data_IF_467120134139
#
_entry.id   IF_467120134139
#
_cell.length_a   1.000
_cell.length_b   1.000
_cell.length_c   1.000
_cell.angle_alpha   90.00
_cell.angle_beta   90.00
_cell.angle_gamma   90.00
#
_symmetry.space_group_name_H-M   'P 1'
#
loop_
_entity.id
_entity.type
_entity.pdbx_description
1 polymer ?
#
# COMPACT_ATOMS: atom_id res chain seq x y z
N UNK A 1 82.88 17.65 -32.64
CA UNK A 1 83.34 18.94 -31.52
C UNK A 1 82.11 19.36 -31.39
N UNK A 2 81.98 19.77 -30.30
CA UNK A 2 80.62 19.20 -29.77
C UNK A 2 79.13 19.90 -29.44
N UNK A 3 78.81 19.79 -28.11
CA UNK A 3 78.45 19.67 -27.35
C UNK A 3 76.63 19.46 -26.55
N UNK A 4 76.27 18.21 -25.69
CA UNK A 4 76.39 18.07 -24.62
C UNK A 4 75.40 18.04 -23.91
N UNK A 5 74.90 16.72 -22.97
CA UNK A 5 73.77 17.01 -22.42
C UNK A 5 73.70 17.47 -20.67
N UNK A 6 72.72 18.19 -20.08
CA UNK A 6 72.04 17.88 -19.02
C UNK A 6 71.23 18.36 -18.78
N UNK A 7 70.14 17.79 -17.92
CA UNK A 7 68.89 17.97 -16.86
C UNK A 7 68.51 19.16 -16.46
N UNK A 8 67.52 18.99 -16.39
CA UNK A 8 66.87 19.26 -15.19
C UNK A 8 64.74 19.22 -15.18
N UNK A 9 64.45 18.91 -13.91
CA UNK A 9 63.30 17.58 -13.89
C UNK A 9 61.93 18.61 -13.49
N UNK A 10 60.65 18.66 -13.54
CA UNK A 10 59.78 18.91 -12.45
C UNK A 10 57.79 18.72 -13.26
N UNK A 11 57.78 17.67 -12.97
CA UNK A 11 56.46 17.06 -12.84
C UNK A 11 55.19 17.64 -13.57
N UNK A 12 54.32 16.35 -13.90
CA UNK A 12 52.66 16.56 -14.01
C UNK A 12 51.99 15.39 -13.51
N UNK A 13 52.71 14.97 -11.67
CA UNK A 13 52.09 14.02 -10.59
C UNK A 13 51.14 14.74 -9.74
N UNK A 14 50.39 15.52 -9.60
CA UNK A 14 49.52 16.14 -8.75
C UNK A 14 48.59 16.10 -8.77
N UNK A 15 48.27 14.90 -10.09
CA UNK A 15 46.60 15.00 -10.57
C UNK A 15 45.61 13.57 -10.22
N UNK A 16 46.82 12.83 -10.38
CA UNK A 16 46.25 11.24 -10.20
C UNK A 16 45.71 10.95 -8.87
N UNK A 17 46.46 11.38 -7.86
CA UNK A 17 46.30 11.19 -6.06
C UNK A 17 44.74 11.52 -6.11
N UNK A 18 43.95 12.49 -6.29
CA UNK A 18 42.78 13.57 -5.95
C UNK A 18 42.00 12.67 -6.58
N UNK A 19 41.90 12.33 -7.52
CA UNK A 19 40.73 11.69 -8.46
C UNK A 19 40.82 10.30 -8.53
N UNK A 20 42.27 9.48 -7.67
CA UNK A 20 42.02 8.34 -6.84
C UNK A 20 40.87 7.94 -6.15
N UNK A 21 41.16 9.19 -5.27
CA UNK A 21 40.78 9.13 -3.55
C UNK A 21 39.06 9.54 -4.09
N UNK A 22 38.62 10.11 -4.99
CA UNK A 22 37.57 10.43 -5.37
C UNK A 22 36.48 9.31 -6.20
N UNK A 23 37.18 8.21 -6.70
CA UNK A 23 36.67 7.22 -7.39
C UNK A 23 35.92 5.86 -6.45
N UNK A 24 36.87 6.29 -4.85
CA UNK A 24 36.07 5.15 -3.82
C UNK A 24 35.34 5.58 -2.84
N UNK A 25 34.63 6.59 -2.42
CA UNK A 25 33.77 7.15 -1.76
C UNK A 25 32.69 7.31 -2.18
N UNK A 26 32.55 7.45 -3.51
CA UNK A 26 30.80 7.47 -4.31
C UNK A 26 29.99 6.23 -4.59
N UNK A 27 30.56 5.30 -4.16
CA UNK A 27 29.85 3.52 -4.72
C UNK A 27 28.96 3.23 -3.87
N UNK A 28 29.42 3.03 -2.39
CA UNK A 28 28.89 2.22 -2.04
C UNK A 28 27.54 2.89 -1.00
N UNK A 29 27.70 3.72 -0.03
CA UNK A 29 26.58 4.37 0.86
C UNK A 29 25.78 5.24 -0.05
N UNK A 30 26.33 6.21 -1.06
CA UNK A 30 25.56 6.72 -1.76
C UNK A 30 24.85 5.81 -2.57
N UNK A 31 25.24 4.76 -2.86
CA UNK A 31 24.56 4.20 -3.99
C UNK A 31 23.30 3.12 -3.22
N UNK A 32 23.96 2.61 -1.87
CA UNK A 32 22.82 1.80 -0.91
C UNK A 32 21.43 3.47 -1.27
N UNK A 33 22.17 4.56 -0.39
CA UNK A 33 20.97 5.44 -0.13
C UNK A 33 20.33 5.86 -0.88
N UNK A 34 20.73 5.97 -2.53
CA UNK A 34 20.01 6.27 -3.42
C UNK A 34 18.66 5.20 -3.87
N UNK A 35 19.05 3.65 -3.62
CA UNK A 35 18.43 2.93 -3.94
C UNK A 35 17.25 2.68 -2.62
N UNK A 36 17.70 2.78 -1.19
CA UNK A 36 16.34 2.95 -0.43
C UNK A 36 15.75 3.94 -0.95
N UNK A 37 15.91 5.64 -1.53
CA UNK A 37 15.05 6.23 -1.46
C UNK A 37 14.48 6.15 -2.68
N UNK A 38 14.54 5.66 -3.55
CA UNK A 38 13.92 5.19 -4.64
C UNK A 38 13.05 4.27 -4.54
N UNK A 39 13.09 3.15 -3.38
CA UNK A 39 12.01 2.13 -3.11
C UNK A 39 10.91 3.10 -2.14
N UNK A 40 11.32 3.94 -1.70
CA UNK A 40 10.25 4.77 -0.83
C UNK A 40 9.39 5.82 -1.45
N UNK A 41 10.44 6.21 -2.44
CA UNK A 41 9.92 7.14 -3.58
C UNK A 41 8.36 6.12 -4.18
N UNK A 42 8.45 4.67 -5.13
CA UNK A 42 8.13 4.36 -5.39
C UNK A 42 6.58 3.88 -4.27
N UNK A 43 6.94 3.23 -2.77
CA UNK A 43 5.91 3.01 -2.28
C UNK A 43 5.16 4.43 -2.07
N UNK A 44 5.48 5.59 -1.92
CA UNK A 44 4.43 6.63 -2.07
C UNK A 44 4.06 6.70 -2.81
N UNK A 45 4.22 6.76 -4.40
CA UNK A 45 3.59 6.61 -5.47
C UNK A 45 2.51 5.54 -5.33
N UNK A 46 2.71 4.55 -5.12
CA UNK A 46 1.75 3.11 -4.85
C UNK A 46 0.61 3.69 -4.37
N UNK A 47 0.90 3.79 -2.67
CA UNK A 47 0.27 4.07 -1.82
C UNK A 47 -0.84 5.72 -2.70
N UNK A 48 -0.11 6.44 -2.85
CA UNK A 48 -0.91 7.67 -3.77
C UNK A 48 -1.73 6.72 -4.91
N UNK A 49 -1.41 5.90 -6.06
CA UNK A 49 -2.15 5.26 -6.94
C UNK A 49 -3.18 4.32 -6.30
N UNK A 50 -3.04 3.75 -5.13
CA UNK A 50 -4.49 2.76 -4.13
C UNK A 50 -5.00 3.53 -3.98
N UNK A 51 -4.89 4.50 -3.18
CA UNK A 51 -5.98 5.76 -2.81
C UNK A 51 -6.66 6.16 -3.88
N UNK A 52 -5.91 6.72 -4.89
CA UNK A 52 -6.66 7.39 -6.14
C UNK A 52 -7.82 6.06 -6.28
N UNK A 53 -7.51 5.09 -6.83
CA UNK A 53 -7.92 3.81 -7.24
C UNK A 53 -9.24 3.32 -6.54
N UNK A 54 -9.05 3.24 -5.06
CA UNK A 54 -9.65 2.89 -4.25
C UNK A 54 -11.29 3.98 -4.27
N UNK A 55 -10.50 5.49 -4.41
CA UNK A 55 -11.71 6.61 -4.13
C UNK A 55 -12.66 6.32 -5.43
N UNK A 56 -12.28 6.28 -7.07
CA UNK A 56 -12.71 5.79 -8.05
C UNK A 56 -13.65 4.56 -8.11
N UNK A 57 -13.16 3.77 -7.61
CA UNK A 57 -14.37 2.69 -7.19
C UNK A 57 -15.19 2.79 -6.16
N UNK A 58 -15.09 3.60 -5.93
CA UNK A 58 -15.80 3.40 -4.30
C UNK A 58 -17.04 4.64 -5.41
N UNK A 59 -16.51 5.53 -5.59
CA UNK A 59 -17.40 6.73 -6.43
C UNK A 59 -17.91 5.93 -8.38
N UNK A 60 -17.78 4.86 -8.32
CA UNK A 60 -18.33 4.34 -9.26
C UNK A 60 -19.55 3.21 -8.88
N UNK A 61 -19.21 2.97 -7.71
CA UNK A 61 -20.31 2.13 -6.87
C UNK A 61 -21.49 3.59 -5.92
N UNK A 62 -21.01 4.53 -6.32
CA UNK A 62 -22.03 5.56 -5.59
C UNK A 62 -21.69 5.04 -4.10
N UNK A 63 -20.74 4.73 -3.84
CA UNK A 63 -20.72 4.36 -2.19
C UNK A 63 -19.46 4.79 -1.24
N UNK A 64 -19.87 5.46 -0.62
CA UNK A 64 -18.90 5.39 0.78
C UNK A 64 -17.96 4.84 1.32
N UNK A 65 -16.87 5.11 2.38
CA UNK A 65 -16.12 4.30 2.70
C UNK A 65 -16.48 3.15 3.81
N UNK A 66 -17.65 3.48 4.32
CA UNK A 66 -18.04 2.77 5.51
C UNK A 66 -19.14 2.05 4.65
N UNK A 67 -19.47 2.33 3.59
CA UNK A 67 -20.70 1.82 2.99
C UNK A 67 -20.02 0.16 2.48
N UNK A 68 -19.07 0.24 1.48
CA UNK A 68 -17.88 -0.53 1.25
C UNK A 68 -17.62 -1.31 2.63
N UNK A 69 -16.93 -1.24 3.51
CA UNK A 69 -16.96 -1.56 5.10
C UNK A 69 -18.08 -2.52 5.50
N UNK A 70 -19.19 -2.05 5.17
CA UNK A 70 -20.18 -2.56 6.33
C UNK A 70 -20.39 -4.11 4.66
N UNK A 71 -20.77 -4.12 3.39
CA UNK A 71 -21.20 -5.21 2.33
C UNK A 71 -19.69 -5.94 2.52
N UNK A 72 -18.97 -5.41 2.80
CA UNK A 72 -17.65 -6.46 2.99
C UNK A 72 -17.71 -6.98 4.00
N UNK A 73 -17.67 -6.88 5.36
CA UNK A 73 -17.71 -7.40 6.64
C UNK A 73 -19.53 -8.57 6.52
N UNK A 74 -20.37 -8.28 5.62
CA UNK A 74 -21.90 -8.90 5.79
C UNK A 74 -21.80 -10.02 4.67
N UNK A 75 -20.80 -9.47 3.59
CA UNK A 75 -20.71 -10.71 2.71
C UNK A 75 -19.51 -11.91 3.23
N UNK A 76 -18.37 -11.75 4.41
CA UNK A 76 -17.53 -12.46 4.69
C UNK A 76 -18.49 -12.90 5.77
N UNK A 77 -19.26 -12.63 6.69
CA UNK A 77 -20.37 -13.20 7.83
C UNK A 77 -21.29 -14.16 7.03
N UNK A 78 -21.71 -13.84 5.71
CA UNK A 78 -22.15 -14.78 4.56
C UNK A 78 -21.99 -15.90 4.01
N UNK A 79 -20.52 -15.94 3.81
CA UNK A 79 -19.51 -17.45 4.01
C UNK A 79 -19.76 -17.66 5.04
N UNK A 80 -19.25 -17.73 6.12
CA UNK A 80 -19.47 -18.18 7.77
C UNK A 80 -20.66 -18.59 8.40
N UNK A 81 -21.70 -18.29 6.93
CA UNK A 81 -23.28 -18.82 7.75
C UNK A 81 -23.84 -18.35 9.05
N UNK A 82 -22.79 -16.92 9.08
CA UNK A 82 -23.83 -15.89 10.29
C UNK A 82 -24.36 -14.72 10.01
N UNK A 83 -25.24 -14.89 11.04
CA UNK A 83 -26.18 -13.40 10.88
C UNK A 83 -25.75 -12.27 11.94
N UNK A 84 -25.51 -11.25 11.09
CA UNK A 84 -25.13 -9.90 11.96
C UNK A 84 -26.56 -9.02 11.96
N UNK A 85 -26.15 -8.52 13.29
CA UNK A 85 -27.16 -7.66 14.17
C UNK A 85 -26.72 -6.28 13.97
N UNK A 86 -27.67 -5.34 14.29
CA UNK A 86 -27.53 -3.89 13.91
C UNK A 86 -26.00 -3.69 15.41
N UNK A 87 -26.50 -4.03 16.59
CA UNK A 87 -25.65 -3.60 17.58
C UNK A 87 -23.80 -4.05 17.29
N UNK A 88 -23.79 -5.11 16.80
CA UNK A 88 -22.55 -5.73 16.25
C UNK A 88 -22.16 -4.74 15.10
N UNK A 89 -22.54 -4.51 14.51
CA UNK A 89 -22.59 -3.72 13.33
C UNK A 89 -21.99 -2.40 13.18
N UNK A 90 -22.76 -1.34 14.51
CA UNK A 90 -22.20 -0.37 15.05
C UNK A 90 -20.61 -0.31 15.64
N UNK A 91 -20.91 -1.64 16.37
CA UNK A 91 -19.25 -1.71 17.22
C UNK A 91 -18.58 -1.77 16.36
N UNK A 92 -18.70 -2.86 15.01
CA UNK A 92 -17.29 -3.19 14.24
C UNK A 92 -17.08 -1.99 13.71
N UNK A 93 -18.10 -0.97 13.33
CA UNK A 93 -17.79 0.57 12.40
C UNK A 93 -17.19 1.02 13.38
N UNK A 94 -17.04 0.91 14.67
CA UNK A 94 -16.77 2.17 15.16
C UNK A 94 -17.90 3.46 15.18
N UNK A 95 -18.63 3.59 15.53
CA UNK A 95 -19.46 4.64 15.07
C UNK A 95 -20.55 4.28 16.00
N UNK A 96 -21.35 5.34 16.80
CA UNK A 96 -22.83 5.16 17.46
C UNK A 96 -23.92 4.69 16.61
N UNK A 97 -25.02 3.91 17.23
CA UNK A 97 -25.83 3.06 17.24
C UNK A 97 -26.63 3.82 16.13
N UNK A 98 -26.82 5.57 16.51
CA UNK A 98 -27.68 5.72 15.45
C UNK A 98 -27.05 6.25 14.12
N UNK A 99 -25.71 6.65 13.64
CA UNK A 99 -25.08 6.53 12.77
C UNK A 99 -25.12 5.18 11.86
N UNK A 100 -24.80 4.44 12.65
CA UNK A 100 -24.88 2.90 11.86
C UNK A 100 -26.37 2.77 11.43
N UNK A 101 -27.74 3.21 11.90
CA UNK A 101 -29.09 3.05 11.71
C UNK A 101 -28.96 4.16 10.63
N UNK A 102 -28.33 5.52 10.37
CA UNK A 102 -28.77 5.84 9.33
C UNK A 102 -27.87 5.39 8.21
N UNK A 103 -26.61 5.19 8.15
CA UNK A 103 -25.67 4.16 7.13
C UNK A 103 -26.88 2.99 6.63
N UNK A 104 -27.31 1.88 7.34
CA UNK A 104 -28.09 0.94 7.42
C UNK A 104 -29.61 1.67 6.09
N UNK A 105 -30.05 2.43 6.81
CA UNK A 105 -31.39 2.77 6.09
C UNK A 105 -30.91 3.41 4.71
N UNK A 106 -29.88 4.34 4.88
CA UNK A 106 -28.99 4.68 3.20
C UNK A 106 -29.39 3.43 2.30
N UNK A 107 -28.55 2.36 2.69
CA UNK A 107 -27.91 1.80 2.00
C UNK A 107 -29.19 0.63 1.45
N UNK A 108 -30.02 0.31 2.65
CA UNK A 108 -31.51 -0.47 2.03
C UNK A 108 -32.46 0.59 1.37
N UNK A 109 -32.90 1.76 1.55
CA UNK A 109 -33.10 2.68 0.23
C UNK A 109 -32.27 2.45 -1.22
N UNK A 110 -31.16 2.51 -1.25
CA UNK A 110 -30.41 1.75 -2.31
C UNK A 110 -30.81 0.51 -2.71
N UNK A 111 -31.07 -0.30 -2.43
CA UNK A 111 -31.38 -1.21 -2.46
C UNK A 111 -30.01 -2.15 -2.67
N UNK A 112 -28.78 -1.56 -1.33
CA UNK A 112 -27.90 -2.80 -1.10
C UNK A 112 -27.88 -3.60 -0.01
N UNK A 113 -28.41 -3.28 0.86
CA UNK A 113 -28.89 -3.98 2.17
C UNK A 113 -30.47 -4.24 1.97
N UNK A 114 -30.95 -5.06 2.89
CA UNK A 114 -31.99 -5.75 3.37
C UNK A 114 -31.85 -6.14 5.16
N UNK A 115 -32.85 -5.34 5.24
CA UNK A 115 -33.15 -6.02 7.28
C UNK A 115 -34.24 -6.55 7.41
N UNK A 116 -33.97 -8.06 7.95
CA UNK A 116 -34.80 -8.79 8.34
C UNK A 116 -35.02 -9.43 10.19
N UNK A 117 -35.75 -8.70 10.36
CA UNK A 117 -35.89 -9.04 11.59
C UNK A 117 -34.78 -7.80 12.49
N UNK A 118 -34.15 -8.71 13.29
CA UNK A 118 -32.73 -7.88 13.73
C UNK A 118 -31.59 -8.57 12.74
N UNK A 119 -31.52 -9.10 11.94
CA UNK A 119 -30.70 -9.46 10.56
C UNK A 119 -30.42 -8.34 9.20
N UNK A 120 -29.04 -8.23 9.38
CA UNK A 120 -28.56 -7.38 8.08
C UNK A 120 -28.07 -7.85 6.75
N UNK A 121 -29.03 -8.18 5.90
CA UNK A 121 -27.97 -8.89 4.65
C UNK A 121 -27.73 -7.89 3.43
N UNK A 122 -26.56 -8.35 3.05
CA UNK A 122 -26.78 -7.91 1.51
C UNK A 122 -27.23 -8.20 0.32
N UNK A 123 -27.96 -7.37 -0.18
CA UNK A 123 -28.59 -8.02 -1.56
C UNK A 123 -27.68 -8.57 -2.25
N UNK A 124 -28.78 -10.19 -3.35
CA UNK A 124 -27.97 -10.35 -4.38
C UNK A 124 -27.06 -9.62 -5.21
N UNK A 125 -27.67 -8.69 -5.59
CA UNK A 125 -27.34 -7.38 -6.86
C UNK A 125 -26.03 -6.99 -6.31
N UNK A 126 -25.95 -6.55 -4.85
CA UNK A 126 -24.44 -6.08 -4.02
C UNK A 126 -23.61 -6.51 -3.82
N UNK A 127 -23.71 -7.98 -3.72
CA UNK A 127 -22.91 -9.05 -3.81
C UNK A 127 -22.31 -9.27 -4.92
N UNK A 128 -22.93 -9.41 -5.74
CA UNK A 128 -22.34 -9.39 -7.28
C UNK A 128 -21.62 -8.01 -7.55
N UNK A 129 -21.70 -7.23 -7.55
CA UNK A 129 -21.75 -5.89 -7.89
C UNK A 129 -19.99 -5.37 -6.79
N UNK A 130 -20.09 -6.21 -5.39
CA UNK A 130 -18.91 -6.01 -4.80
C UNK A 130 -17.79 -6.84 -5.39
N UNK A 131 -18.23 -8.27 -5.73
CA UNK A 131 -17.51 -9.52 -6.17
C UNK A 131 -16.66 -8.70 -7.42
N UNK A 132 -17.61 -8.46 -8.53
CA UNK A 132 -17.49 -7.92 -9.82
C UNK A 132 -16.00 -6.70 -9.65
N UNK A 133 -16.43 -6.37 -8.56
CA UNK A 133 -15.95 -4.55 -8.72
C UNK A 133 -14.43 -4.94 -8.07
N UNK A 134 -14.69 -5.13 -6.83
CA UNK A 134 -13.22 -5.48 -6.01
C UNK A 134 -12.92 -7.34 -6.49
N UNK A 135 -12.81 -7.93 -7.36
CA UNK A 135 -12.43 -9.24 -7.67
C UNK A 135 -11.39 -8.39 -9.00
N UNK A 136 -12.22 -8.04 -9.77
CA UNK A 136 -10.71 -7.29 -10.93
C UNK A 136 -9.98 -6.56 -10.77
N UNK A 137 -9.84 -5.97 -9.27
CA UNK A 137 -9.21 -5.20 -8.88
C UNK A 137 -8.32 -6.42 -8.31
N UNK A 138 -8.37 -7.02 -7.50
CA UNK A 138 -7.81 -7.93 -6.65
C UNK A 138 -7.02 -9.02 -8.16
N UNK A 139 -7.62 -9.58 -8.92
CA UNK A 139 -6.98 -9.90 -10.32
C UNK A 139 -5.85 -9.61 -10.77
N UNK A 140 -6.05 -8.05 -11.35
CA UNK A 140 -5.27 -7.21 -11.70
C UNK A 140 -3.69 -6.86 -11.31
N UNK A 141 -3.97 -6.96 -9.73
CA UNK A 141 -3.06 -7.03 -8.52
C UNK A 141 -2.36 -8.18 -8.59
N UNK A 142 -2.95 -9.28 -8.38
CA UNK A 142 -2.44 -10.98 -8.92
C UNK A 142 -1.90 -11.00 -9.98
N UNK A 143 -1.72 -10.93 -11.23
CA UNK A 143 -1.70 -10.70 -12.38
C UNK A 143 -0.32 -9.72 -12.51
N UNK A 144 -0.54 -8.64 -11.81
CA UNK A 144 0.95 -7.74 -11.81
C UNK A 144 1.79 -8.43 -11.35
N UNK A 145 1.46 -8.93 -10.23
CA UNK A 145 2.47 -10.28 -9.38
C UNK A 145 3.00 -11.34 -9.82
N UNK A 146 2.23 -11.92 -10.80
CA UNK A 146 2.24 -12.78 -11.59
C UNK A 146 3.70 -12.97 -12.33
N UNK A 147 4.28 -11.58 -12.36
CA UNK A 147 5.19 -11.65 -13.53
C UNK A 147 6.78 -12.19 -12.97
N UNK A 148 6.67 -12.10 -11.26
CA UNK A 148 7.83 -12.22 -10.80
C UNK A 148 8.31 -13.24 -10.70
N UNK A 149 9.46 -13.23 -11.10
CA UNK A 149 10.77 -14.74 -10.79
C UNK A 149 10.86 -15.23 -9.29
N UNK A 150 10.43 -16.17 -8.56
CA UNK A 150 10.63 -16.83 -6.91
C UNK A 150 11.25 -15.77 -6.16
N UNK A 151 12.43 -15.49 -6.52
CA UNK A 151 13.52 -14.41 -5.62
C UNK A 151 12.93 -13.24 -5.57
N UNK A 152 12.69 -12.58 -6.30
CA UNK A 152 11.87 -11.13 -6.84
C UNK A 152 10.75 -11.25 -5.73
N UNK A 153 10.12 -12.18 -5.45
CA UNK A 153 8.96 -12.49 -4.89
C UNK A 153 9.11 -12.55 -3.45
N UNK A 154 10.04 -13.03 -3.01
CA UNK A 154 10.66 -13.52 -1.77
C UNK A 154 11.57 -12.23 -1.15
N UNK A 155 12.04 -11.61 -2.05
CA UNK A 155 12.46 -10.52 -1.49
C UNK A 155 11.45 -8.73 -1.65
N UNK A 156 10.39 -8.86 -2.45
CA UNK A 156 9.16 -8.10 -1.57
C UNK A 156 8.61 -7.96 -1.01
N UNK A 157 7.98 -9.29 -0.89
CA UNK A 157 7.49 -10.30 0.62
C UNK A 157 8.49 -9.85 1.84
N UNK A 158 9.63 -10.03 2.14
CA UNK A 158 10.56 -9.90 2.62
C UNK A 158 10.88 -8.27 3.03
N UNK A 159 10.75 -7.50 2.27
CA UNK A 159 11.02 -5.84 2.32
C UNK A 159 9.52 -5.19 2.76
N UNK A 160 8.18 -5.93 2.14
CA UNK A 160 6.83 -5.10 2.66
C UNK A 160 6.99 -5.55 4.41
N UNK A 161 6.81 -6.75 4.71
CA UNK A 161 7.47 -7.02 6.06
C UNK A 161 8.02 -6.37 6.66
N UNK A 162 9.40 -5.66 6.32
CA UNK A 162 9.80 -5.16 7.44
C UNK A 162 9.40 -3.46 7.39
N UNK A 163 8.70 -3.08 6.27
CA UNK A 163 8.10 -2.09 6.50
C UNK A 163 7.05 -1.78 7.16
N UNK A 164 6.10 -2.76 7.20
CA UNK A 164 5.33 -3.07 8.28
C UNK A 164 5.78 -2.82 10.07
N UNK A 165 6.57 -3.71 9.89
CA UNK A 165 7.32 -3.40 11.21
C UNK A 165 7.93 -1.81 11.80
N UNK A 166 8.20 -1.33 10.38
CA UNK A 166 8.90 -0.22 11.09
C UNK A 166 7.75 0.62 11.18
N UNK A 167 6.80 0.69 10.54
CA UNK A 167 5.36 1.68 10.84
C UNK A 167 4.66 1.01 12.22
N UNK A 168 4.54 -0.10 12.39
CA UNK A 168 3.98 -0.12 13.80
C UNK A 168 4.42 0.26 15.04
N UNK A 169 5.92 0.07 14.89
CA UNK A 169 6.70 1.17 16.39
C UNK A 169 6.09 1.98 16.25
N UNK A 170 5.70 2.69 15.41
CA UNK A 170 5.72 4.36 15.31
C UNK A 170 4.27 4.28 16.29
N UNK A 171 3.45 3.92 15.73
CA UNK A 171 1.96 4.40 16.41
C UNK A 171 2.43 3.72 18.03
N UNK A 172 3.10 2.40 18.27
CA UNK A 172 3.48 2.14 20.05
C UNK A 172 4.40 3.59 20.67
N UNK A 173 4.69 4.04 19.77
CA UNK A 173 5.66 5.19 20.72
C UNK A 173 4.54 6.53 20.89
N UNK A 174 3.80 6.70 20.01
CA UNK A 174 2.99 7.62 20.50
C UNK A 174 1.71 7.79 21.15
N UNK A 175 1.65 6.22 21.30
CA UNK A 175 0.08 6.19 22.20
C UNK A 175 0.76 5.88 24.03
N UNK A 176 1.92 6.66 24.05
CA UNK A 176 2.05 6.66 25.43
C UNK A 176 2.38 7.70 26.10
N UNK A 177 1.72 9.25 25.85
CA UNK A 177 1.68 10.42 26.40
C UNK A 177 0.47 10.75 26.09
#
# INVERSE_FOLDING_TARGET
>A
MPAAALHDESGPEHVSEELSSRYWYETGDDAERLRSVAILQAMRAYRAGEAAMRRRTRDSMSMGENDLLVLRYLLKAKQQQSAVAMPELAAYLAVSTSAARALVARLERSGHLVVEGDEVRTTVESDAEVRATLGRMHERMLEAAGGMTPDEGRAVVAFLGRMLDAVDRIDAHDSVH
#
